data_IF_804734069525
#
_entry.id   IF_804734069525
#
_cell.length_a   1.000
_cell.length_b   1.000
_cell.length_c   1.000
_cell.angle_alpha   90.00
_cell.angle_beta   90.00
_cell.angle_gamma   90.00
#
_symmetry.space_group_name_H-M   'P 1'
#
loop_
_entity.id
_entity.type
_entity.pdbx_description
1 polymer ?
#
# COMPACT_ATOMS: atom_id res chain seq x y z
N UNK A 1 47.24 -55.14 28.16
CA UNK A 1 46.64 -54.21 27.35
C UNK A 1 46.14 -53.24 27.34
N UNK A 2 46.96 -52.13 27.11
CA UNK A 2 46.73 -51.31 26.26
C UNK A 2 45.69 -50.66 25.50
N UNK A 3 45.52 -49.40 24.98
CA UNK A 3 46.54 -48.22 25.00
C UNK A 3 45.07 -47.23 24.54
N UNK A 4 44.97 -46.05 25.47
CA UNK A 4 45.64 -44.78 25.30
C UNK A 4 45.71 -44.34 23.79
N UNK A 5 45.05 -43.38 23.37
CA UNK A 5 45.49 -41.91 22.23
C UNK A 5 44.31 -42.15 21.13
N UNK A 6 43.32 -41.32 20.80
CA UNK A 6 43.88 -40.00 19.97
C UNK A 6 42.56 -39.35 19.79
N UNK A 7 42.10 -37.74 19.77
CA UNK A 7 42.61 -36.50 18.85
C UNK A 7 41.53 -35.85 19.98
N UNK A 8 42.52 -34.81 20.77
CA UNK A 8 42.61 -33.84 20.19
C UNK A 8 42.02 -32.59 19.81
N UNK A 9 41.18 -31.63 20.17
CA UNK A 9 41.23 -29.83 19.40
C UNK A 9 41.33 -28.87 21.27
N UNK A 10 42.47 -28.55 21.39
CA UNK A 10 42.64 -27.51 22.12
C UNK A 10 42.61 -26.25 20.85
N UNK A 11 40.99 -25.85 21.58
CA UNK A 11 40.84 -24.29 21.42
C UNK A 11 41.63 -23.83 22.76
N UNK A 12 42.79 -23.68 22.53
CA UNK A 12 43.52 -22.48 23.49
C UNK A 12 42.62 -21.38 24.14
N UNK A 13 42.04 -21.34 25.63
CA UNK A 13 42.06 -20.35 26.40
C UNK A 13 43.09 -19.97 26.80
N UNK A 14 43.47 -18.90 25.81
CA UNK A 14 44.75 -17.73 26.12
C UNK A 14 44.22 -17.25 27.06
N UNK A 15 44.45 -17.35 28.71
CA UNK A 15 44.56 -16.32 29.63
C UNK A 15 46.19 -16.02 28.81
N UNK A 16 45.92 -14.83 28.88
CA UNK A 16 47.33 -13.72 29.25
C UNK A 16 47.73 -14.07 30.65
N UNK A 17 48.69 -15.32 30.81
CA UNK A 17 49.38 -15.32 31.56
C UNK A 17 50.23 -14.30 32.00
N UNK A 18 49.59 -13.66 32.94
CA UNK A 18 50.08 -12.71 33.94
C UNK A 18 51.60 -13.31 34.41
N UNK A 19 52.39 -12.44 33.96
CA UNK A 19 54.05 -12.81 34.39
C UNK A 19 54.39 -12.12 35.69
N UNK A 20 54.20 -13.79 36.97
CA UNK A 20 54.33 -13.64 37.94
C UNK A 20 55.81 -13.47 38.20
N UNK A 21 56.32 -12.09 38.60
CA UNK A 21 57.56 -11.95 38.93
C UNK A 21 57.32 -11.32 40.35
N UNK A 22 58.01 -12.60 41.47
CA UNK A 22 57.82 -12.64 42.84
C UNK A 22 56.16 -12.44 43.62
N UNK A 23 55.27 -13.08 43.16
CA UNK A 23 53.87 -13.45 43.77
C UNK A 23 53.43 -11.72 44.06
N UNK A 24 53.52 -10.79 43.68
CA UNK A 24 52.50 -9.53 43.74
C UNK A 24 51.84 -9.37 42.58
N UNK A 25 50.39 -9.29 42.47
CA UNK A 25 49.59 -8.51 41.46
C UNK A 25 50.04 -7.41 40.95
N UNK A 26 50.59 -6.90 40.20
CA UNK A 26 50.60 -5.09 39.96
C UNK A 26 49.67 -4.85 39.40
N UNK A 27 48.68 -4.08 40.38
CA UNK A 27 47.34 -3.67 40.27
C UNK A 27 47.19 -3.04 38.96
N UNK A 28 48.61 -2.12 38.58
CA UNK A 28 48.54 -1.13 37.66
C UNK A 28 48.42 -2.16 36.12
N UNK A 29 48.95 -2.98 35.95
CA UNK A 29 48.88 -4.11 35.05
C UNK A 29 47.70 -5.05 35.21
N UNK A 30 46.85 -5.52 35.96
CA UNK A 30 45.83 -6.69 36.19
C UNK A 30 44.26 -4.93 35.47
N UNK A 31 44.54 -3.92 36.08
CA UNK A 31 43.85 -2.86 35.19
C UNK A 31 43.30 -2.34 33.86
N UNK A 32 44.69 -3.08 33.50
CA UNK A 32 44.93 -2.11 32.16
C UNK A 32 44.35 -3.36 31.18
N UNK A 33 44.62 -4.87 31.62
CA UNK A 33 44.00 -5.94 30.78
C UNK A 33 42.51 -6.58 31.18
N UNK A 34 42.01 -5.41 32.44
CA UNK A 34 40.45 -5.99 32.32
C UNK A 34 39.67 -4.65 31.70
N UNK A 35 40.69 -4.44 30.48
CA UNK A 35 39.45 -3.22 29.76
C UNK A 35 38.33 -4.35 29.37
N UNK A 36 37.28 -4.07 30.14
CA UNK A 36 36.30 -4.20 29.47
C UNK A 36 35.87 -3.84 28.29
N UNK A 37 36.01 -4.84 27.16
CA UNK A 37 35.62 -4.11 25.85
C UNK A 37 34.33 -3.86 25.36
N UNK A 38 33.67 -2.44 25.08
CA UNK A 38 32.52 -1.85 24.96
C UNK A 38 31.87 -2.81 23.51
N UNK A 39 30.76 -3.68 23.87
CA UNK A 39 30.11 -4.59 23.09
C UNK A 39 29.07 -3.46 22.17
N UNK A 40 29.58 -3.70 20.70
CA UNK A 40 28.41 -2.94 20.01
C UNK A 40 27.55 -4.04 19.78
N UNK A 41 27.15 -4.90 20.32
CA UNK A 41 25.74 -5.95 20.13
C UNK A 41 24.75 -5.39 20.33
N UNK A 42 24.48 -4.07 21.10
CA UNK A 42 23.62 -2.81 20.99
C UNK A 42 22.74 -2.58 19.84
N UNK A 43 24.03 -2.33 19.11
CA UNK A 43 23.64 -1.87 17.33
C UNK A 43 23.17 -2.88 16.49
N UNK A 44 22.54 -3.68 16.88
CA UNK A 44 22.63 -5.31 16.20
C UNK A 44 20.42 -4.75 16.27
N UNK A 45 20.02 -4.14 17.12
CA UNK A 45 18.48 -4.21 17.37
C UNK A 45 18.12 -2.73 16.63
N UNK A 46 17.34 -3.64 16.13
CA UNK A 46 16.74 -2.47 14.77
C UNK A 46 16.08 -1.29 15.66
N UNK A 47 15.55 -0.95 16.07
CA UNK A 47 16.00 0.55 16.92
C UNK A 47 17.12 1.30 17.47
N UNK A 48 17.91 0.97 17.13
CA UNK A 48 19.46 1.66 17.22
C UNK A 48 19.39 2.67 15.42
N UNK A 49 19.63 2.22 14.34
CA UNK A 49 19.21 2.56 13.33
C UNK A 49 17.93 3.41 13.09
N UNK A 50 17.22 2.95 13.42
CA UNK A 50 15.97 4.07 14.03
C UNK A 50 16.23 5.41 14.48
N UNK A 51 16.86 4.71 15.84
CA UNK A 51 16.83 6.37 16.82
C UNK A 51 18.11 7.58 16.50
N UNK A 52 19.01 6.62 15.45
CA UNK A 52 20.24 7.36 15.05
C UNK A 52 19.32 8.63 13.98
N UNK A 53 18.72 7.82 13.36
CA UNK A 53 18.19 8.38 11.95
C UNK A 53 17.24 9.36 12.45
N UNK A 54 16.69 9.09 13.76
CA UNK A 54 16.23 10.29 13.88
C UNK A 54 16.25 11.39 14.56
N UNK A 55 17.59 10.97 15.42
CA UNK A 55 18.24 12.06 15.92
C UNK A 55 18.67 13.09 15.33
N UNK A 56 19.49 12.23 13.91
CA UNK A 56 20.15 12.90 12.93
C UNK A 56 18.94 14.37 12.11
N UNK A 57 18.15 13.54 12.25
CA UNK A 57 16.78 14.24 11.16
C UNK A 57 16.58 15.44 12.38
N UNK A 58 16.57 14.93 13.53
CA UNK A 58 15.91 16.54 14.68
C UNK A 58 17.06 17.32 14.48
N UNK A 59 18.46 16.83 14.56
CA UNK A 59 19.61 18.00 14.76
C UNK A 59 19.72 18.67 13.46
N UNK A 60 19.27 18.44 12.43
CA UNK A 60 19.09 18.73 10.87
C UNK A 60 17.92 19.96 10.76
N UNK A 61 17.07 19.53 11.49
CA UNK A 61 15.33 20.58 11.73
C UNK A 61 16.01 21.35 12.38
N UNK A 62 17.14 21.20 13.85
CA UNK A 62 16.98 22.16 14.81
C UNK A 62 18.04 23.17 13.46
N UNK A 63 19.00 23.04 13.08
CA UNK A 63 20.03 23.26 12.57
C UNK A 63 19.62 24.62 11.37
N UNK A 64 18.47 24.41 10.77
CA UNK A 64 17.58 24.76 9.85
C UNK A 64 16.39 25.57 10.22
N UNK A 65 16.53 25.86 11.81
CA UNK A 65 15.65 27.10 12.30
C UNK A 65 14.52 26.42 12.63
N UNK A 66 13.90 24.61 12.42
CA UNK A 66 13.25 24.11 12.71
C UNK A 66 12.64 24.24 14.43
N UNK A 67 11.76 23.45 14.48
CA UNK A 67 11.37 23.12 15.86
C UNK A 67 11.98 20.99 15.86
N UNK A 68 12.35 21.50 16.95
CA UNK A 68 13.28 19.94 17.49
C UNK A 68 13.10 19.67 19.34
N UNK A 69 12.92 18.43 19.17
CA UNK A 69 13.25 17.55 20.84
C UNK A 69 14.65 17.94 21.59
N UNK A 70 15.52 18.21 21.18
CA UNK A 70 16.88 18.19 21.49
C UNK A 70 17.17 19.91 21.12
N UNK A 71 17.95 20.35 22.15
CA UNK A 71 19.08 22.24 21.69
C UNK A 71 20.33 21.47 21.27
N UNK A 72 20.21 21.21 20.17
CA UNK A 72 21.64 20.72 19.77
C UNK A 72 22.72 21.79 19.67
N UNK A 73 22.25 23.05 19.75
CA UNK A 73 23.39 23.96 19.65
C UNK A 73 24.13 23.77 18.52
N UNK A 74 25.89 23.82 18.67
CA UNK A 74 26.93 23.60 17.72
C UNK A 74 27.63 22.40 17.64
N UNK A 75 26.62 21.11 18.24
CA UNK A 75 26.92 20.20 18.07
C UNK A 75 26.95 19.16 16.94
N UNK A 76 27.71 18.36 16.49
CA UNK A 76 27.60 17.63 15.11
C UNK A 76 26.35 16.49 14.86
N UNK A 77 26.01 16.58 14.10
CA UNK A 77 24.56 15.71 14.00
C UNK A 77 25.00 14.02 13.31
N UNK A 78 25.63 13.46 14.60
CA UNK A 78 25.89 11.93 14.69
C UNK A 78 25.73 11.67 16.06
N UNK A 79 26.24 10.32 15.91
CA UNK A 79 25.01 9.66 17.08
C UNK A 79 25.82 9.75 18.46
N UNK A 80 27.47 10.42 18.29
CA UNK A 80 28.19 10.52 19.54
C UNK A 80 27.11 11.64 20.34
N UNK A 81 26.70 12.82 19.67
CA UNK A 81 26.17 13.95 19.94
C UNK A 81 24.40 13.23 20.11
N UNK A 82 24.01 12.44 19.74
CA UNK A 82 22.45 11.97 20.21
C UNK A 82 22.90 11.39 21.66
N UNK A 83 23.76 10.40 21.69
CA UNK A 83 23.94 10.44 23.01
C UNK A 83 24.27 11.30 24.32
N UNK A 84 24.89 12.76 23.88
CA UNK A 84 25.26 13.30 24.68
C UNK A 84 23.83 14.16 25.18
N UNK A 85 23.06 14.66 24.15
CA UNK A 85 21.99 15.05 24.28
C UNK A 85 20.68 14.36 25.45
N UNK A 86 20.76 12.88 24.79
CA UNK A 86 20.14 12.34 25.72
C UNK A 86 20.54 12.12 27.47
N UNK A 87 22.22 12.48 27.57
CA UNK A 87 22.46 11.91 28.44
C UNK A 87 22.73 13.92 29.51
N UNK A 88 22.08 14.83 28.75
CA UNK A 88 22.04 16.02 29.28
C UNK A 88 20.92 16.17 30.17
N UNK A 89 19.63 15.51 29.67
CA UNK A 89 18.59 15.29 30.25
C UNK A 89 18.15 13.87 31.06
N UNK A 90 18.66 13.42 32.41
CA UNK A 90 18.53 12.47 32.82
C UNK A 90 17.41 11.61 32.65
N UNK A 91 16.44 12.11 33.11
CA UNK A 91 14.90 11.82 32.45
C UNK A 91 14.43 11.48 31.57
N UNK A 92 15.31 11.46 30.06
CA UNK A 92 15.09 11.16 29.14
C UNK A 92 15.61 9.92 28.45
N UNK A 93 16.60 9.49 29.64
CA UNK A 93 17.36 8.49 29.15
C UNK A 93 16.47 6.55 29.25
N UNK A 94 15.39 6.60 30.15
CA UNK A 94 14.53 5.36 30.39
C UNK A 94 13.71 5.31 29.08
N UNK A 95 12.85 6.65 28.89
CA UNK A 95 12.71 6.89 27.57
C UNK A 95 12.79 6.51 25.92
N UNK A 96 13.98 6.87 26.02
CA UNK A 96 15.19 6.55 24.78
C UNK A 96 15.43 5.18 24.87
N UNK A 97 15.36 4.51 26.15
CA UNK A 97 16.28 3.45 25.86
C UNK A 97 14.97 2.18 25.26
N UNK A 98 13.92 2.65 26.04
CA UNK A 98 12.54 2.14 26.27
C UNK A 98 11.75 2.14 24.35
N UNK A 99 12.47 3.40 23.70
CA UNK A 99 12.22 3.38 22.11
C UNK A 99 13.27 2.59 21.76
N UNK A 100 14.07 2.66 22.15
CA UNK A 100 15.41 1.86 21.46
C UNK A 100 15.01 0.64 21.73
N UNK A 101 14.81 -0.35 22.44
CA UNK A 101 14.25 -1.80 23.06
C UNK A 101 13.29 -2.12 22.46
N UNK A 102 11.84 -1.13 22.30
CA UNK A 102 10.99 -1.72 21.50
C UNK A 102 10.78 -1.94 20.51
N UNK A 103 11.31 -1.07 19.63
CA UNK A 103 11.10 -0.37 18.06
C UNK A 103 11.27 -1.93 17.34
N UNK A 104 10.41 -1.95 16.45
CA UNK A 104 10.01 -3.06 15.04
C UNK A 104 9.49 -3.95 16.22
N UNK A 105 8.93 -3.69 17.38
CA UNK A 105 8.41 -5.00 18.14
C UNK A 105 7.03 -4.95 17.47
N UNK A 106 6.24 -6.74 17.91
CA UNK A 106 4.69 -6.62 16.82
C UNK A 106 3.68 -5.74 17.90
N UNK A 107 4.17 -5.21 19.32
CA UNK A 107 3.40 -4.20 19.68
C UNK A 107 3.52 -2.83 19.29
N UNK A 108 4.72 -2.68 19.28
CA UNK A 108 5.45 -0.71 19.21
C UNK A 108 5.34 -0.77 18.01
N UNK A 109 6.10 -1.81 16.57
CA UNK A 109 5.95 -1.65 15.19
C UNK A 109 6.86 -0.34 14.53
N UNK A 110 7.10 -0.22 13.89
CA UNK A 110 8.22 0.40 13.32
C UNK A 110 7.62 1.35 11.96
N UNK A 111 8.51 2.41 11.22
CA UNK A 111 8.30 3.28 9.90
C UNK A 111 8.78 2.60 9.05
N UNK A 112 7.89 2.31 7.92
CA UNK A 112 8.22 1.48 6.95
C UNK A 112 9.17 2.04 5.65
N UNK A 113 9.29 3.51 5.54
CA UNK A 113 10.40 4.08 4.97
C UNK A 113 10.98 5.36 5.87
N UNK A 114 12.08 5.89 6.07
CA UNK A 114 12.27 7.24 6.15
C UNK A 114 12.17 8.23 5.06
N UNK A 115 12.05 8.08 4.21
CA UNK A 115 11.91 8.61 2.81
C UNK A 115 10.51 9.77 3.20
N UNK A 116 10.36 11.15 3.22
CA UNK A 116 9.22 11.97 4.04
C UNK A 116 7.89 11.82 2.49
N UNK A 117 7.12 10.89 2.80
CA UNK A 117 5.79 10.58 2.14
C UNK A 117 4.56 10.80 3.28
N UNK A 118 3.68 11.68 3.53
CA UNK A 118 2.85 11.95 3.93
C UNK A 118 2.27 10.98 5.28
N UNK A 119 2.21 9.30 4.45
CA UNK A 119 2.15 8.01 5.01
C UNK A 119 2.88 8.14 6.54
N UNK A 120 4.57 8.42 6.32
CA UNK A 120 5.27 8.36 7.71
C UNK A 120 4.72 9.40 8.66
N UNK A 121 3.84 10.43 8.56
CA UNK A 121 3.57 11.60 9.70
C UNK A 121 2.69 10.35 10.61
N UNK A 122 1.67 9.99 9.81
CA UNK A 122 0.91 8.70 10.79
C UNK A 122 1.77 7.81 11.89
N UNK A 123 2.94 7.12 10.68
CA UNK A 123 3.64 5.73 11.18
C UNK A 123 4.28 6.17 12.39
N UNK A 124 4.61 7.45 12.43
CA UNK A 124 5.82 8.34 13.33
C UNK A 124 5.24 9.03 14.68
N UNK A 125 3.86 9.05 14.72
CA UNK A 125 2.90 9.65 15.56
C UNK A 125 2.05 8.18 16.74
N UNK A 126 2.08 6.99 16.06
CA UNK A 126 1.23 5.75 16.61
C UNK A 126 2.79 5.08 17.36
N UNK A 127 4.04 5.41 16.86
CA UNK A 127 5.18 4.96 17.17
C UNK A 127 5.17 4.84 19.02
N UNK A 128 4.72 6.62 19.60
CA UNK A 128 4.59 7.04 20.89
C UNK A 128 3.66 6.04 21.59
N UNK A 129 2.53 6.34 20.88
CA UNK A 129 1.18 5.74 21.78
C UNK A 129 1.03 4.32 21.91
N UNK A 130 1.48 3.29 20.98
CA UNK A 130 1.70 1.99 21.61
C UNK A 130 3.01 1.78 22.48
N UNK A 131 4.41 2.69 22.15
CA UNK A 131 4.99 2.50 23.32
C UNK A 131 4.70 2.70 24.37
N UNK A 132 3.57 3.60 24.88
CA UNK A 132 3.34 4.27 25.92
C UNK A 132 2.15 2.97 26.91
N UNK A 133 1.61 2.82 26.00
CA UNK A 133 0.77 1.30 26.00
C UNK A 133 1.79 0.04 26.32
N UNK A 134 2.65 -0.56 26.22
CA UNK A 134 3.83 -1.56 26.32
C UNK A 134 4.40 -1.23 27.56
N UNK A 135 4.71 -0.07 27.69
CA UNK A 135 5.22 0.28 28.64
C UNK A 135 4.68 0.82 30.35
N UNK A 136 2.97 0.53 29.78
CA UNK A 136 2.64 0.65 31.22
C UNK A 136 2.21 -0.90 31.43
N UNK A 137 2.76 -1.97 31.37
CA UNK A 137 3.23 -3.24 31.99
C UNK A 137 4.27 -3.31 32.82
N UNK A 138 4.30 -3.26 33.98
CA UNK A 138 5.41 -3.73 35.18
C UNK A 138 6.54 -4.71 34.46
N UNK A 139 5.93 -5.76 34.39
CA UNK A 139 7.01 -6.54 33.89
C UNK A 139 7.95 -6.64 33.07
N UNK A 140 7.36 -5.78 31.92
CA UNK A 140 8.09 -5.23 30.75
C UNK A 140 8.56 -4.28 30.96
N UNK A 141 8.55 -3.46 31.93
CA UNK A 141 9.54 -2.37 32.18
C UNK A 141 10.68 -2.79 32.91
N UNK A 142 10.64 -3.51 33.90
CA UNK A 142 11.39 -4.43 34.66
C UNK A 142 12.45 -4.98 33.41
N UNK A 143 11.92 -5.79 32.84
CA UNK A 143 13.10 -6.41 31.48
C UNK A 143 13.66 -5.56 31.18
N UNK A 144 13.19 -4.32 30.42
CA UNK A 144 13.91 -3.01 29.71
C UNK A 144 14.52 -2.79 30.87
N UNK A 145 14.43 -2.72 31.93
CA UNK A 145 15.42 -2.22 32.73
C UNK A 145 16.93 -2.93 33.13
N UNK A 146 16.38 -3.97 33.47
CA UNK A 146 18.02 -4.98 33.14
C UNK A 146 18.79 -5.21 31.75
N UNK A 147 17.92 -5.14 30.69
CA UNK A 147 18.69 -4.77 29.74
C UNK A 147 19.67 -3.74 29.58
N UNK A 148 18.75 -2.58 30.02
CA UNK A 148 19.39 -1.30 30.03
C UNK A 148 20.87 -1.37 31.07
N UNK A 149 20.85 -1.90 32.15
CA UNK A 149 21.80 -1.88 33.05
C UNK A 149 23.21 -2.94 32.50
N UNK A 150 23.08 -3.76 31.54
CA UNK A 150 24.11 -4.52 30.71
C UNK A 150 24.53 -3.02 29.84
N UNK A 151 23.51 -3.01 28.67
CA UNK A 151 23.96 -1.80 27.44
C UNK A 151 24.45 -0.40 27.91
N UNK A 152 24.11 0.48 28.55
CA UNK A 152 24.16 1.49 28.97
C UNK A 152 25.88 2.01 29.20
N UNK A 153 26.79 1.08 29.50
CA UNK A 153 28.33 1.06 29.85
C UNK A 153 28.78 1.49 27.51
N UNK A 154 28.19 0.44 27.40
CA UNK A 154 28.26 0.02 25.73
C UNK A 154 28.46 1.15 25.10
N UNK A 155 26.91 1.96 25.36
CA UNK A 155 26.06 2.75 24.60
C UNK A 155 26.51 4.41 25.09
N UNK A 156 27.36 4.39 26.38
CA UNK A 156 27.53 5.67 26.47
C UNK A 156 26.34 6.24 27.57
N UNK A 157 25.36 5.77 27.85
CA UNK A 157 24.18 6.20 28.70
C UNK A 157 24.64 6.67 30.08
N UNK A 158 24.25 7.38 30.95
CA UNK A 158 24.38 7.79 32.23
C UNK A 158 24.14 6.45 32.94
N UNK A 159 24.26 6.37 34.45
CA UNK A 159 23.31 5.73 35.04
C UNK A 159 21.93 6.45 35.75
N UNK A 160 21.14 5.46 35.48
CA UNK A 160 19.99 5.99 36.16
C UNK A 160 19.28 4.86 37.76
N UNK A 161 18.88 5.63 38.27
CA UNK A 161 18.35 4.23 39.69
C UNK A 161 17.33 3.35 39.21
N UNK A 162 16.90 2.73 39.69
CA UNK A 162 15.45 1.39 38.95
C UNK A 162 14.47 2.51 38.95
N UNK A 163 14.79 3.16 40.59
CA UNK A 163 13.49 4.17 40.99
C UNK A 163 13.03 5.02 40.09
N UNK A 164 13.71 5.53 39.66
CA UNK A 164 13.74 6.86 38.72
C UNK A 164 13.58 6.09 37.07
N UNK A 165 14.41 4.79 36.60
CA UNK A 165 13.91 4.33 35.31
C UNK A 165 12.43 4.52 35.51
N UNK A 166 11.55 3.87 36.22
CA UNK A 166 10.60 3.54 36.20
C UNK A 166 9.51 4.68 36.60
N UNK A 167 9.55 5.12 37.52
CA UNK A 167 9.24 6.75 37.83
C UNK A 167 8.95 7.60 36.41
N UNK A 168 10.24 7.91 35.26
CA UNK A 168 10.62 8.28 34.12
C UNK A 168 9.36 7.23 33.07
N UNK A 169 9.24 6.45 33.27
CA UNK A 169 8.74 5.31 32.03
C UNK A 169 7.20 5.27 32.72
N UNK A 170 6.64 5.49 33.82
CA UNK A 170 5.17 5.74 34.33
C UNK A 170 4.90 6.88 34.11
N UNK A 171 5.64 8.42 34.12
CA UNK A 171 5.49 9.51 33.83
C UNK A 171 5.03 9.31 32.62
N UNK A 172 6.00 9.15 31.38
CA UNK A 172 5.66 8.81 29.50
C UNK A 172 4.22 7.91 29.69
N UNK A 173 4.15 6.67 30.24
CA UNK A 173 3.24 6.25 30.18
C UNK A 173 1.35 7.00 30.56
N UNK A 174 1.74 7.44 31.53
CA UNK A 174 0.60 8.62 31.87
C UNK A 174 0.12 9.74 30.89
N UNK A 175 1.01 9.87 30.00
CA UNK A 175 0.60 10.31 28.69
C UNK A 175 -0.07 10.22 27.43
N UNK A 176 -0.39 8.60 27.59
CA UNK A 176 -1.03 7.96 26.32
C UNK A 176 -2.10 8.61 25.58
N UNK A 177 -2.79 9.03 26.29
CA UNK A 177 -4.09 9.35 26.05
C UNK A 177 -4.10 10.61 25.43
N UNK A 178 -3.46 11.85 25.70
CA UNK A 178 -2.57 13.24 24.79
C UNK A 178 -1.86 12.60 23.60
N UNK A 179 -1.04 11.50 23.64
CA UNK A 179 -0.36 11.16 22.59
C UNK A 179 -1.32 10.45 21.58
N UNK A 180 -2.26 9.73 21.80
CA UNK A 180 -3.69 9.22 21.38
C UNK A 180 -4.34 9.68 20.45
N UNK A 181 -4.43 11.20 21.96
CA UNK A 181 -5.55 12.16 20.79
C UNK A 181 -5.04 12.92 19.59
N UNK A 182 -3.14 13.24 19.85
CA UNK A 182 -2.70 13.74 19.10
C UNK A 182 -2.45 12.89 17.81
N UNK A 183 -2.27 11.96 18.05
CA UNK A 183 -2.19 10.96 16.75
C UNK A 183 -3.59 11.02 15.82
N UNK A 184 -4.55 10.69 16.66
CA UNK A 184 -6.02 10.81 15.98
C UNK A 184 -6.07 11.65 15.23
N UNK A 185 -5.95 13.18 15.49
CA UNK A 185 -6.00 14.30 14.90
C UNK A 185 -5.39 14.67 13.71
N UNK A 186 -3.72 13.99 13.59
CA UNK A 186 -2.92 13.70 12.94
C UNK A 186 -3.17 12.78 11.72
N UNK A 187 -3.86 11.82 12.23
CA UNK A 187 -4.65 10.96 11.23
C UNK A 187 -5.49 11.35 9.91
N UNK A 188 -6.45 12.12 10.85
CA UNK A 188 -8.12 12.87 10.25
C UNK A 188 -7.52 13.64 9.30
N UNK A 189 -6.38 14.43 9.44
CA UNK A 189 -5.93 15.38 8.70
C UNK A 189 -5.71 14.76 7.65
N UNK A 190 -4.42 14.40 7.48
CA UNK A 190 -3.96 13.01 6.64
C UNK A 190 -4.78 12.66 5.60
N UNK A 191 -6.34 11.87 6.26
CA UNK A 191 -7.16 11.22 5.72
C UNK A 191 -8.03 12.12 4.73
N UNK A 192 -7.84 13.22 5.02
CA UNK A 192 -8.50 14.40 4.67
C UNK A 192 -8.07 14.83 3.15
N UNK A 193 -6.68 14.81 3.78
CA UNK A 193 -5.69 15.33 1.98
C UNK A 193 -5.73 14.71 0.88
N UNK A 194 -5.54 12.78 2.01
CA UNK A 194 -5.60 11.75 0.84
C UNK A 194 -6.74 11.57 -0.09
N UNK A 195 -7.62 11.97 0.66
CA UNK A 195 -8.61 12.15 -0.25
C UNK A 195 -9.12 13.12 -1.26
N UNK A 196 -8.90 14.07 -0.85
CA UNK A 196 -8.84 15.34 -2.05
C UNK A 196 -7.76 15.06 -2.94
N UNK A 197 -6.63 14.41 -2.41
CA UNK A 197 -5.51 14.42 -3.74
C UNK A 197 -5.75 13.41 -4.87
N UNK A 198 -6.50 12.24 -4.37
CA UNK A 198 -7.31 11.18 -4.73
C UNK A 198 -8.16 11.58 -6.14
N UNK A 199 -9.57 12.58 -5.24
CA UNK A 199 -10.17 13.42 -5.86
C UNK A 199 -9.98 14.21 -7.28
N UNK A 200 -9.41 14.78 -6.78
CA UNK A 200 -7.77 15.89 -7.85
C UNK A 200 -7.76 14.88 -8.81
N UNK A 201 -7.13 13.76 -8.17
CA UNK A 201 -6.38 12.91 -9.50
C UNK A 201 -7.17 12.42 -10.33
N UNK A 202 -8.47 11.32 -9.71
CA UNK A 202 -9.30 10.91 -10.95
C UNK A 202 -10.18 11.89 -11.74
N UNK A 203 -10.25 13.39 -11.07
CA UNK A 203 -10.90 14.50 -12.17
C UNK A 203 -9.85 14.56 -12.96
N UNK A 204 -8.83 14.31 -13.19
CA UNK A 204 -7.57 14.51 -14.31
C UNK A 204 -7.40 13.80 -15.14
N UNK A 205 -7.37 12.20 -14.37
CA UNK A 205 -7.46 11.29 -15.00
C UNK A 205 -8.97 10.79 -16.39
N UNK A 206 -10.10 11.61 -15.66
CA UNK A 206 -11.32 11.70 -16.37
C UNK A 206 -11.03 12.40 -17.55
N UNK A 207 -10.49 13.66 -17.42
CA UNK A 207 -10.51 14.83 -18.34
C UNK A 207 -9.58 14.48 -19.33
N UNK A 208 -8.50 13.73 -19.06
CA UNK A 208 -7.38 13.24 -20.15
C UNK A 208 -7.71 12.16 -20.96
N UNK A 209 -8.49 10.84 -20.33
CA UNK A 209 -9.53 10.25 -20.67
C UNK A 209 -10.14 10.49 -21.85
N UNK A 210 -11.08 11.28 -21.58
CA UNK A 210 -12.01 12.28 -22.23
C UNK A 210 -11.40 13.04 -23.12
N UNK A 211 -10.40 13.47 -23.47
CA UNK A 211 -9.69 14.35 -24.05
C UNK A 211 -8.41 13.46 -25.13
N UNK A 212 -8.87 12.24 -24.83
CA UNK A 212 -8.17 10.99 -25.43
C UNK A 212 -9.01 10.34 -26.60
N UNK A 213 -9.98 11.16 -26.65
CA UNK A 213 -10.96 10.30 -27.97
C UNK A 213 -11.24 10.09 -28.72
N UNK A 214 -10.67 9.33 -29.80
CA UNK A 214 -10.54 9.45 -30.82
C UNK A 214 -11.62 7.95 -31.73
N UNK A 215 -11.86 8.80 -33.19
CA UNK A 215 -13.63 8.14 -33.91
C UNK A 215 -12.44 6.52 -34.94
N UNK A 216 -13.33 5.62 -34.36
CA UNK A 216 -12.54 4.50 -35.09
C UNK A 216 -13.69 4.05 -36.36
N UNK A 217 -13.80 3.42 -37.31
CA UNK A 217 -14.32 2.28 -38.10
C UNK A 217 -14.01 1.01 -37.79
N UNK A 218 -15.30 0.76 -37.52
CA UNK A 218 -15.47 -0.71 -37.21
C UNK A 218 -15.81 -1.66 -38.49
N UNK A 219 -14.15 -2.15 -38.61
CA UNK A 219 -14.39 -3.12 -39.67
C UNK A 219 -14.68 -4.54 -39.38
N UNK A 220 -15.87 -4.96 -39.61
CA UNK A 220 -16.59 -6.44 -38.94
C UNK A 220 -16.10 -7.51 -39.66
N UNK A 221 -16.29 -7.61 -41.41
CA UNK A 221 -15.99 -8.31 -42.30
C UNK A 221 -15.64 -7.12 -43.52
N UNK A 222 -14.74 -7.60 -44.24
CA UNK A 222 -13.62 -7.62 -45.50
C UNK A 222 -14.85 -7.52 -46.74
N UNK A 223 -15.58 -8.68 -47.05
CA UNK A 223 -16.43 -8.97 -47.86
C UNK A 223 -17.58 -9.14 -47.28
N UNK A 224 -18.67 -8.44 -46.96
CA UNK A 224 -20.12 -9.12 -46.39
C UNK A 224 -20.62 -9.52 -46.81
N UNK A 225 -21.59 -10.36 -46.79
CA UNK A 225 -22.62 -10.98 -47.46
C UNK A 225 -23.47 -10.21 -47.90
N UNK A 226 -24.73 -10.51 -48.23
CA UNK A 226 -25.95 -9.24 -47.76
C UNK A 226 -26.48 -9.23 -46.80
N UNK A 227 -26.61 -10.34 -46.41
CA UNK A 227 -27.19 -10.41 -44.50
C UNK A 227 -26.28 -9.63 -43.45
N UNK A 228 -25.35 -9.64 -43.87
CA UNK A 228 -23.78 -9.29 -43.17
C UNK A 228 -23.77 -7.27 -43.34
N UNK A 229 -24.22 -7.39 -44.61
CA UNK A 229 -24.50 -5.81 -45.07
C UNK A 229 -25.82 -4.72 -44.31
N UNK A 230 -26.29 -5.86 -43.81
CA UNK A 230 -27.55 -5.32 -43.20
C UNK A 230 -27.02 -4.74 -41.78
N UNK A 231 -26.05 -5.76 -41.76
CA UNK A 231 -25.27 -5.67 -39.81
C UNK A 231 -24.35 -4.11 -40.02
N UNK A 232 -23.78 -4.34 -41.06
CA UNK A 232 -22.86 -3.53 -41.16
C UNK A 232 -23.42 -1.92 -41.35
N UNK A 233 -24.56 -1.72 -42.28
CA UNK A 233 -25.53 -0.42 -42.32
C UNK A 233 -26.05 0.06 -40.65
N UNK A 234 -26.64 -1.19 -40.05
CA UNK A 234 -26.92 -0.86 -38.99
C UNK A 234 -25.90 -0.14 -38.05
N UNK A 235 -24.70 -0.66 -37.91
CA UNK A 235 -23.53 -0.34 -37.08
C UNK A 235 -23.15 1.35 -37.58
N UNK A 236 -23.47 1.69 -38.67
CA UNK A 236 -22.66 2.67 -39.53
C UNK A 236 -23.71 3.94 -39.02
N UNK A 237 -25.08 3.51 -38.13
CA UNK A 237 -25.65 4.59 -37.76
C UNK A 237 -25.32 5.06 -36.43
N UNK A 238 -24.30 4.31 -35.59
CA UNK A 238 -23.43 4.25 -34.37
C UNK A 238 -22.12 4.74 -34.62
N UNK A 239 -21.89 6.35 -33.57
CA UNK A 239 -20.59 6.57 -33.89
C UNK A 239 -19.74 6.22 -32.86
N UNK A 240 -18.49 5.08 -33.27
CA UNK A 240 -17.89 4.77 -32.26
C UNK A 240 -16.43 5.49 -32.10
N UNK A 241 -16.26 5.49 -30.87
CA UNK A 241 -14.20 6.36 -30.64
C UNK A 241 -13.78 5.20 -29.44
N UNK A 242 -12.64 5.64 -29.29
CA UNK A 242 -12.28 4.60 -28.36
C UNK A 242 -11.31 5.63 -27.52
N UNK A 243 -10.74 5.92 -26.15
CA UNK A 243 -10.35 6.39 -25.27
C UNK A 243 -8.93 5.64 -24.90
N UNK A 244 -8.12 6.30 -24.43
CA UNK A 244 -7.01 5.57 -23.28
C UNK A 244 -6.66 4.95 -22.07
N UNK A 245 -8.09 5.30 -21.83
CA UNK A 245 -8.41 4.09 -20.91
C UNK A 245 -8.94 2.58 -20.99
N UNK A 246 -8.63 2.39 -22.71
CA UNK A 246 -9.34 1.04 -23.04
C UNK A 246 -10.49 0.63 -23.58
N UNK A 247 -11.18 1.73 -23.51
CA UNK A 247 -12.74 1.17 -23.73
C UNK A 247 -12.99 1.78 -25.09
N UNK A 248 -13.65 0.83 -25.59
CA UNK A 248 -14.75 2.05 -26.75
C UNK A 248 -16.30 1.60 -26.35
N UNK A 249 -16.53 3.11 -26.99
CA UNK A 249 -17.88 3.93 -27.13
C UNK A 249 -18.33 4.26 -28.46
N UNK A 250 -19.79 3.60 -28.06
CA UNK A 250 -21.26 4.06 -28.86
C UNK A 250 -21.59 5.08 -28.42
N UNK A 251 -21.61 5.93 -29.27
CA UNK A 251 -22.54 7.45 -29.57
C UNK A 251 -21.84 8.11 -27.93
N UNK A 252 -20.55 7.89 -27.45
CA UNK A 252 -20.30 8.57 -26.35
C UNK A 252 -21.03 7.61 -25.26
N UNK A 253 -21.25 6.79 -25.57
CA UNK A 253 -21.58 5.55 -23.75
C UNK A 253 -20.48 4.59 -23.69
N UNK A 254 -20.69 4.03 -22.98
CA UNK A 254 -19.32 2.87 -22.71
C UNK A 254 -19.89 1.89 -23.80
N UNK A 255 -19.40 0.92 -24.22
CA UNK A 255 -19.81 -0.16 -25.36
C UNK A 255 -19.25 -1.22 -24.64
N UNK A 256 -17.67 -1.42 -24.86
CA UNK A 256 -17.16 -2.61 -24.62
C UNK A 256 -15.68 -2.12 -24.04
N UNK A 257 -14.42 -2.89 -24.11
CA UNK A 257 -13.01 -2.69 -23.82
C UNK A 257 -12.59 -2.88 -25.81
N UNK A 258 -11.48 -2.29 -26.00
CA UNK A 258 -10.58 -2.26 -27.66
C UNK A 258 -10.49 -3.56 -27.79
N UNK A 259 -9.90 -4.27 -27.14
CA UNK A 259 -9.74 -6.19 -27.00
C UNK A 259 -11.24 -6.47 -27.53
N UNK A 260 -11.94 -6.21 -26.63
CA UNK A 260 -13.14 -7.20 -26.94
C UNK A 260 -13.81 -6.66 -28.23
N UNK A 261 -13.21 -5.66 -28.73
CA UNK A 261 -13.95 -5.05 -30.40
C UNK A 261 -13.45 -6.35 -31.37
N UNK A 262 -12.27 -7.37 -30.96
CA UNK A 262 -12.05 -8.36 -31.99
C UNK A 262 -12.99 -9.59 -31.71
N UNK A 263 -13.73 -9.30 -30.69
CA UNK A 263 -14.71 -10.56 -30.07
C UNK A 263 -16.38 -10.16 -30.97
N UNK A 264 -16.33 -9.63 -31.16
CA UNK A 264 -17.31 -8.62 -31.62
C UNK A 264 -17.97 -9.18 -32.80
N UNK A 265 -17.14 -9.79 -33.66
CA UNK A 265 -17.20 -10.06 -35.45
C UNK A 265 -17.77 -11.76 -34.60
N UNK A 266 -17.38 -11.65 -34.09
CA UNK A 266 -17.74 -13.86 -33.25
C UNK A 266 -18.92 -13.57 -32.76
N UNK A 267 -19.46 -12.63 -32.06
CA UNK A 267 -20.58 -12.41 -31.07
C UNK A 267 -21.99 -12.47 -32.26
N UNK A 268 -21.86 -11.56 -33.16
CA UNK A 268 -22.33 -10.80 -34.23
C UNK A 268 -23.09 -12.43 -35.16
N UNK A 269 -21.60 -12.83 -35.63
CA UNK A 269 -22.21 -14.07 -36.16
C UNK A 269 -22.82 -15.63 -35.81
N UNK A 270 -22.73 -15.66 -34.51
CA UNK A 270 -23.34 -16.45 -33.81
C UNK A 270 -24.96 -15.92 -33.28
N UNK A 271 -25.23 -14.44 -33.42
CA UNK A 271 -26.24 -13.95 -33.17
C UNK A 271 -27.46 -13.94 -34.70
N UNK A 272 -26.18 -14.21 -36.05
CA UNK A 272 -26.80 -14.82 -37.11
C UNK A 272 -27.04 -16.07 -37.30
N UNK A 273 -26.49 -17.32 -36.56
CA UNK A 273 -26.57 -18.65 -36.66
C UNK A 273 -27.62 -18.89 -35.97
N UNK A 274 -28.16 -18.31 -34.75
CA UNK A 274 -29.23 -18.42 -34.19
C UNK A 274 -30.44 -17.84 -35.30
N UNK A 275 -30.47 -17.08 -35.76
CA UNK A 275 -31.80 -16.39 -36.93
C UNK A 275 -31.64 -18.33 -37.94
N UNK A 276 -30.58 -18.77 -37.90
CA UNK A 276 -30.62 -20.27 -39.23
C UNK A 276 -31.08 -21.07 -38.01
N UNK A 277 -30.87 -21.57 -36.84
CA UNK A 277 -31.70 -22.14 -36.29
C UNK A 277 -33.04 -22.36 -35.78
N UNK A 278 -33.48 -21.25 -35.81
CA UNK A 278 -34.86 -21.10 -35.60
C UNK A 278 -35.56 -21.41 -37.11
N UNK A 279 -34.77 -21.15 -38.32
CA UNK A 279 -35.11 -21.65 -39.75
C UNK A 279 -35.31 -23.02 -39.79
N UNK A 280 -34.37 -23.95 -39.05
CA UNK A 280 -34.78 -25.71 -39.04
C UNK A 280 -35.97 -26.02 -38.39
N UNK A 281 -36.38 -25.47 -37.66
CA UNK A 281 -37.41 -25.61 -36.83
C UNK A 281 -38.99 -25.90 -37.70
N UNK A 282 -38.67 -24.95 -38.83
CA UNK A 282 -39.86 -24.33 -39.80
C UNK A 282 -39.44 -25.24 -40.90
N UNK A 283 -38.50 -26.50 -41.15
CA UNK A 283 -37.95 -26.96 -42.57
C UNK A 283 -37.45 -25.75 -43.61
N UNK A 284 -37.09 -24.26 -42.96
CA UNK A 284 -36.41 -23.72 -43.83
C UNK A 284 -34.98 -23.86 -43.44
N UNK A 285 -33.78 -24.18 -44.43
CA UNK A 285 -32.59 -23.96 -43.82
C UNK A 285 -31.40 -23.01 -44.69
N UNK A 286 -32.37 -21.47 -44.52
CA UNK A 286 -31.72 -20.23 -45.07
C UNK A 286 -31.74 -19.26 -43.76
N UNK A 287 -30.59 -18.72 -43.43
CA UNK A 287 -30.94 -17.60 -42.78
C UNK A 287 -31.79 -16.91 -42.83
N UNK A 288 -33.37 -16.71 -42.15
CA UNK A 288 -34.04 -16.14 -42.18
C UNK A 288 -33.49 -14.70 -42.51
N UNK A 289 -33.81 -14.23 -43.87
CA UNK A 289 -33.31 -12.50 -44.06
C UNK A 289 -33.95 -11.54 -43.02
N UNK A 290 -35.13 -12.22 -42.82
CA UNK A 290 -35.99 -11.35 -42.01
C UNK A 290 -35.79 -11.16 -40.27
N UNK A 291 -35.02 -12.24 -39.84
CA UNK A 291 -34.55 -12.38 -38.72
C UNK A 291 -33.56 -11.70 -38.77
N UNK A 292 -32.48 -11.23 -39.60
CA UNK A 292 -31.43 -10.30 -39.23
C UNK A 292 -31.54 -9.21 -39.60
N UNK A 293 -32.79 -8.76 -40.54
CA UNK A 293 -32.98 -7.26 -40.44
C UNK A 293 -33.74 -7.00 -39.42
N UNK A 294 -34.53 -8.40 -38.27
CA UNK A 294 -34.65 -7.37 -36.91
C UNK A 294 -33.53 -7.21 -35.93
N UNK A 295 -32.54 -8.07 -36.39
CA UNK A 295 -31.07 -7.99 -35.52
C UNK A 295 -30.77 -6.72 -35.65
N UNK A 296 -30.41 -6.12 -36.96
CA UNK A 296 -30.16 -4.96 -37.88
C UNK A 296 -30.51 -3.61 -37.18
N UNK A 297 -32.12 -3.84 -36.95
CA UNK A 297 -33.02 -2.77 -36.67
C UNK A 297 -32.86 -2.26 -35.17
N UNK A 298 -33.02 -3.51 -33.88
CA UNK A 298 -32.45 -3.69 -32.62
C UNK A 298 -31.11 -2.87 -32.55
N UNK A 299 -29.77 -3.54 -33.68
CA UNK A 299 -28.67 -2.38 -33.60
C UNK A 299 -28.84 -0.98 -33.85
N UNK A 300 -29.91 -0.81 -34.40
CA UNK A 300 -30.23 0.54 -34.67
C UNK A 300 -31.03 1.54 -33.80
N UNK A 301 -31.71 0.75 -33.02
CA UNK A 301 -32.62 1.50 -31.74
C UNK A 301 -31.59 1.46 -30.62
N UNK A 302 -30.62 0.41 -30.67
CA UNK A 302 -29.58 0.63 -29.38
C UNK A 302 -28.65 1.49 -29.41
N UNK A 303 -28.42 2.02 -30.60
CA UNK A 303 -27.83 3.04 -31.19
C UNK A 303 -28.31 4.64 -30.95
N UNK A 304 -29.99 4.49 -31.07
CA UNK A 304 -30.76 5.53 -30.63
C UNK A 304 -30.45 5.74 -29.07
N UNK A 305 -30.72 5.03 -28.32
CA UNK A 305 -31.00 4.82 -26.65
C UNK A 305 -29.43 5.13 -26.54
N UNK A 306 -28.47 4.97 -26.86
CA UNK A 306 -27.07 5.13 -26.63
C UNK A 306 -26.79 6.85 -26.68
N UNK A 307 -27.52 7.58 -27.77
CA UNK A 307 -27.69 8.74 -27.59
C UNK A 307 -28.56 9.53 -27.08
N UNK A 308 -29.63 9.02 -26.06
CA UNK A 308 -30.73 9.24 -25.15
C UNK A 308 -29.88 10.22 -24.03
N UNK A 309 -30.06 11.34 -23.94
CA UNK A 309 -29.29 11.70 -22.96
C UNK A 309 -30.50 11.43 -21.56
N UNK A 310 -31.57 11.25 -21.43
CA UNK A 310 -32.38 10.97 -20.38
C UNK A 310 -31.86 9.70 -19.77
N UNK A 311 -31.40 8.89 -20.55
CA UNK A 311 -30.27 7.72 -19.62
C UNK A 311 -29.50 8.55 -19.28
N UNK A 312 -29.21 7.62 -17.42
CA UNK A 312 -27.88 8.15 -17.11
C UNK A 312 -26.64 6.93 -17.83
N UNK A 313 -25.84 7.08 -17.37
CA UNK A 313 -24.43 6.32 -17.50
C UNK A 313 -24.36 4.91 -16.66
N UNK A 314 -25.05 5.03 -15.37
CA UNK A 314 -25.76 4.39 -15.14
C UNK A 314 -26.41 3.29 -14.87
N UNK A 315 -27.72 3.48 -15.83
CA UNK A 315 -28.62 2.92 -16.22
C UNK A 315 -28.26 2.59 -17.57
N UNK A 316 -27.23 2.95 -17.87
CA UNK A 316 -26.86 2.31 -19.27
C UNK A 316 -25.27 1.16 -19.28
N UNK A 317 -25.14 0.97 -18.38
CA UNK A 317 -23.98 0.35 -17.98
C UNK A 317 -24.89 -0.82 -16.88
N UNK A 318 -25.59 -0.77 -16.32
CA UNK A 318 -26.26 -1.59 -15.58
C UNK A 318 -27.20 -2.54 -16.22
N UNK A 319 -27.57 -2.16 -17.94
CA UNK A 319 -28.30 -2.52 -18.78
C UNK A 319 -27.30 -3.52 -19.94
N UNK A 320 -26.29 -2.73 -19.88
CA UNK A 320 -25.56 -3.64 -20.67
C UNK A 320 -24.70 -5.16 -19.57
N UNK A 321 -24.91 -5.37 -18.60
CA UNK A 321 -24.87 -6.29 -17.89
C UNK A 321 -25.73 -7.28 -18.38
N UNK A 322 -26.98 -7.38 -18.25
CA UNK A 322 -27.90 -7.55 -18.22
C UNK A 322 -28.08 -8.08 -19.73
N UNK A 323 -27.67 -7.07 -20.59
CA UNK A 323 -27.55 -7.37 -22.11
C UNK A 323 -26.77 -8.50 -22.50
N UNK A 324 -25.64 -8.69 -22.01
CA UNK A 324 -25.10 -9.37 -22.13
C UNK A 324 -24.34 -11.17 -21.39
N UNK A 325 -25.97 -11.57 -20.87
CA UNK A 325 -26.26 -12.71 -21.12
C UNK A 325 -25.64 -13.83 -21.42
N UNK A 326 -24.66 -14.26 -19.91
CA UNK A 326 -23.61 -14.88 -19.73
C UNK A 326 -23.80 -16.63 -19.70
N UNK A 327 -25.45 -16.12 -19.59
CA UNK A 327 -26.61 -17.51 -19.68
C UNK A 327 -27.53 -18.11 -21.13
N UNK A 328 -26.97 -17.63 -21.86
CA UNK A 328 -27.81 -17.67 -23.20
C UNK A 328 -27.01 -19.80 -23.58
N UNK A 329 -28.17 -20.27 -24.37
CA UNK A 329 -27.49 -21.51 -24.98
C UNK A 329 -26.16 -21.23 -25.68
N UNK A 330 -26.22 -20.01 -26.15
CA UNK A 330 -25.14 -19.45 -27.11
C UNK A 330 -24.20 -18.59 -26.37
N UNK A 331 -23.24 -18.64 -26.07
CA UNK A 331 -22.49 -18.00 -25.28
C UNK A 331 -21.68 -16.87 -25.82
N UNK A 332 -21.83 -15.55 -25.47
CA UNK A 332 -21.38 -14.47 -26.05
C UNK A 332 -22.26 -13.73 -27.07
N UNK A 333 -22.97 -14.14 -27.37
CA UNK A 333 -24.09 -13.24 -27.59
C UNK A 333 -24.39 -11.45 -27.16
N UNK A 334 -24.61 -10.95 -27.70
CA UNK A 334 -24.95 -9.28 -27.18
C UNK A 334 -26.78 -8.99 -27.66
N UNK A 335 -27.96 -9.07 -26.62
CA UNK A 335 -28.82 -8.57 -27.01
C UNK A 335 -29.24 -7.39 -27.08
N UNK A 336 -29.34 -6.83 -28.39
CA UNK A 336 -28.96 -5.34 -28.46
C UNK A 336 -30.40 -4.86 -28.01
N UNK A 337 -31.54 -5.41 -28.14
CA UNK A 337 -32.79 -4.51 -27.89
C UNK A 337 -32.96 -5.02 -26.30
N UNK A 338 -32.44 -6.11 -25.98
CA UNK A 338 -32.85 -6.48 -24.66
C UNK A 338 -32.25 -4.92 -23.83
N UNK A 339 -30.77 -4.75 -24.15
CA UNK A 339 -29.91 -3.95 -23.75
C UNK A 339 -30.84 -2.36 -23.62
N UNK A 340 -31.17 -2.09 -24.93
CA UNK A 340 -31.75 -0.86 -25.11
C UNK A 340 -33.25 -1.03 -24.36
N UNK A 341 -34.15 -1.28 -23.95
CA UNK A 341 -35.54 -1.74 -23.14
C UNK A 341 -34.75 -1.01 -21.55
N UNK A 342 -33.85 -2.69 -20.99
CA UNK A 342 -33.14 -2.22 -19.72
C UNK A 342 -32.85 -0.85 -19.54
N UNK A 343 -31.97 -0.01 -20.51
CA UNK A 343 -31.74 0.93 -20.25
C UNK A 343 -32.73 1.92 -19.82
N UNK A 344 -33.88 1.81 -20.39
CA UNK A 344 -35.25 2.97 -20.15
C UNK A 344 -35.85 2.13 -18.74
N UNK A 345 -36.03 0.77 -18.41
CA UNK A 345 -36.06 1.05 -17.28
C UNK A 345 -35.43 1.05 -16.47
N UNK A 346 -34.07 1.22 -16.02
CA UNK A 346 -33.12 1.57 -15.22
C UNK A 346 -33.33 2.82 -15.21
N UNK A 347 -32.82 3.72 -16.40
CA UNK A 347 -33.64 5.20 -16.12
C UNK A 347 -34.73 5.65 -15.65
N UNK A 348 -35.61 4.67 -15.95
CA UNK A 348 -37.18 5.74 -15.17
C UNK A 348 -37.15 5.00 -13.59
N UNK A 349 -36.11 4.01 -13.34
CA UNK A 349 -36.16 3.68 -11.51
C UNK A 349 -34.94 4.46 -10.77
N UNK A 350 -34.98 6.03 -11.81
CA UNK A 350 -33.95 6.59 -11.48
C UNK A 350 -32.50 6.42 -10.97
N UNK A 351 -31.88 5.55 -11.97
CA UNK A 351 -30.69 4.70 -12.20
C UNK A 351 -29.28 6.35 -12.32
#
# INVERSE_FOLDING_TARGET
MTSLFRIAACASLAFPIVSCTAGKLDPAKALTTMHVVKSEDYKKRPGWDALVRLGIDDCNTYKNGGKSVFKWGEQSCDEKSIIKSVNEKPQSIPIFYAAYHEYGSHEVGSISTFEHVARISDEMAKIPVNLATVLSNPAKVDAIYDDYENDRWSMGLNKVSRSDFKNSIAAFAKNRDALASSYQKAHDENQKQYQAERDARVKREKAESIASEREINLVLWQNPTPEQRMIVDAFHTVKFTIRNDGVAYANGRRFMSVAGLESLKNSLNMSMESCSDVGAYVDEKVVSRACVQALARDIVEWGKTAKDSSISDRAWNAAAVDGSITYNPIKWEILFSHWAGMARVYASRGY
#
